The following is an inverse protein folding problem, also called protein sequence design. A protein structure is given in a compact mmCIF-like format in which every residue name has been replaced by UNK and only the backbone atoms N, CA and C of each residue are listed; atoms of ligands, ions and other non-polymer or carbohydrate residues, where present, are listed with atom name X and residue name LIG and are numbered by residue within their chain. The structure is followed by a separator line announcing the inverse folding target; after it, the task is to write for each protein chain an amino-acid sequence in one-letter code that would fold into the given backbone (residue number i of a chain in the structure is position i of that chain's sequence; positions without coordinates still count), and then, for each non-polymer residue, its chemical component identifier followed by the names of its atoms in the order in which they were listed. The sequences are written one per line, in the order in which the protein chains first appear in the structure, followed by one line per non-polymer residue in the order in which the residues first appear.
data_IF_759973537118
#
_entry.id   IF_759973537118
#
_cell.length_a   1.000
_cell.length_b   1.000
_cell.length_c   1.000
_cell.angle_alpha   90.00
_cell.angle_beta   90.00
_cell.angle_gamma   90.00
#
_symmetry.space_group_name_H-M   'P 1'
#
loop_
_entity.id
_entity.type
_entity.pdbx_description
1 polymer ?
#
# COMPACT_ATOMS: atom_id res chain seq x y z
N UNK A 1 -2.01 -21.04 -19.66
CA UNK A 1 -0.86 -21.56 -18.74
C UNK A 1 -1.09 -22.21 -17.70
N UNK A 2 -0.37 -23.74 -17.71
CA UNK A 2 -0.38 -24.55 -16.84
C UNK A 2 0.58 -24.84 -15.57
N UNK A 3 0.82 -24.47 -14.73
CA UNK A 3 2.07 -24.09 -14.00
C UNK A 3 1.82 -24.89 -12.63
N UNK A 4 2.66 -25.69 -12.52
CA UNK A 4 2.53 -26.83 -11.03
C UNK A 4 3.69 -26.71 -10.39
N UNK A 5 3.84 -26.13 -8.98
CA UNK A 5 5.14 -25.56 -8.20
C UNK A 5 4.78 -26.55 -7.24
N UNK A 6 6.12 -26.71 -6.74
CA UNK A 6 6.42 -27.48 -5.37
C UNK A 6 7.33 -26.97 -4.70
N UNK A 7 7.26 -26.64 -3.63
CA UNK A 7 8.37 -25.62 -2.83
C UNK A 7 8.67 -26.24 -1.39
N UNK A 8 8.97 -27.48 -1.15
CA UNK A 8 9.59 -27.77 0.38
C UNK A 8 10.12 -27.07 0.93
N UNK A 9 10.42 -27.09 1.52
CA UNK A 9 11.21 -25.80 2.76
C UNK A 9 11.95 -26.49 4.44
N UNK A 10 12.87 -26.45 4.64
CA UNK A 10 12.80 -26.30 6.33
C UNK A 10 13.71 -25.06 6.48
N UNK A 11 13.12 -24.73 7.86
CA UNK A 11 13.54 -23.43 8.23
C UNK A 11 13.86 -23.81 10.40
N UNK A 12 14.87 -22.58 10.48
CA UNK A 12 15.02 -22.95 11.99
C UNK A 12 14.93 -21.13 12.61
N UNK A 13 14.52 -20.87 13.83
CA UNK A 13 14.58 -19.64 14.51
C UNK A 13 15.13 -20.01 15.77
N UNK A 14 16.08 -19.29 16.26
CA UNK A 14 16.62 -18.96 17.82
C UNK A 14 15.79 -17.43 18.56
N UNK A 15 15.35 -18.07 19.42
CA UNK A 15 14.60 -16.73 20.00
C UNK A 15 15.89 -15.90 21.22
N UNK A 16 16.35 -15.59 21.66
CA UNK A 16 16.95 -14.98 22.91
C UNK A 16 16.73 -13.58 23.67
N UNK A 17 15.77 -14.12 24.66
CA UNK A 17 15.71 -13.21 25.91
C UNK A 17 16.72 -12.89 26.87
N UNK A 18 17.44 -12.26 27.08
CA UNK A 18 18.38 -11.77 28.28
C UNK A 18 17.72 -11.58 29.13
N UNK A 19 16.28 -10.71 28.90
CA UNK A 19 15.62 -10.06 30.02
C UNK A 19 14.36 -9.71 29.56
N UNK A 20 13.19 -9.23 30.21
CA UNK A 20 12.13 -9.24 29.95
C UNK A 20 11.91 -7.75 28.57
N UNK A 21 13.21 -7.00 28.99
CA UNK A 21 12.96 -5.79 28.30
C UNK A 21 13.67 -6.04 26.91
N UNK A 22 14.92 -7.09 26.68
CA UNK A 22 15.09 -7.33 25.61
C UNK A 22 14.84 -8.50 24.65
N UNK A 23 14.72 -8.56 23.98
CA UNK A 23 14.63 -10.08 23.03
C UNK A 23 15.15 -9.74 21.57
N UNK A 24 15.89 -11.00 20.73
CA UNK A 24 16.55 -11.01 19.85
C UNK A 24 16.03 -12.09 18.90
N UNK A 25 15.80 -12.66 18.11
CA UNK A 25 15.07 -13.51 17.47
C UNK A 25 15.58 -13.50 15.95
N UNK A 26 16.92 -14.45 15.68
CA UNK A 26 17.23 -15.18 14.18
C UNK A 26 16.89 -15.95 13.86
N UNK A 27 16.21 -16.05 12.41
CA UNK A 27 15.79 -16.93 11.95
C UNK A 27 16.39 -17.52 10.33
N UNK A 28 16.41 -18.53 9.80
CA UNK A 28 16.92 -18.86 8.33
C UNK A 28 16.07 -19.93 7.99
N UNK A 29 15.27 -19.71 6.69
CA UNK A 29 14.82 -20.88 5.99
C UNK A 29 15.70 -20.98 4.71
N UNK A 30 15.62 -22.33 4.13
CA UNK A 30 16.02 -22.89 2.65
C UNK A 30 14.57 -23.04 2.08
N UNK A 31 14.52 -23.33 0.95
CA UNK A 31 13.35 -23.22 0.05
C UNK A 31 14.01 -23.85 -1.11
N UNK A 32 13.60 -25.34 -1.62
CA UNK A 32 13.68 -25.81 -2.67
C UNK A 32 12.21 -25.80 -3.80
N UNK A 33 12.59 -25.19 -4.61
CA UNK A 33 11.49 -24.72 -5.69
C UNK A 33 11.62 -25.57 -6.89
N UNK A 34 10.68 -25.78 -7.21
CA UNK A 34 10.77 -27.10 -8.54
C UNK A 34 10.96 -26.50 -9.54
N UNK A 35 10.86 -25.04 -9.49
CA UNK A 35 10.94 -24.50 -11.15
C UNK A 35 12.03 -23.67 -11.04
N UNK A 36 12.78 -23.00 -9.99
CA UNK A 36 13.24 -21.66 -9.96
C UNK A 36 14.28 -21.87 -9.28
N UNK A 37 14.92 -23.57 -8.68
CA UNK A 37 16.17 -23.46 -7.47
C UNK A 37 15.89 -23.45 -6.06
N UNK A 38 16.80 -23.04 -5.88
CA UNK A 38 17.12 -23.07 -3.90
C UNK A 38 17.34 -21.82 -3.82
N UNK A 39 16.30 -20.85 -2.67
CA UNK A 39 16.93 -20.00 -1.98
C UNK A 39 16.93 -19.90 -0.14
N UNK A 40 17.98 -19.27 -0.04
CA UNK A 40 17.60 -19.20 1.50
C UNK A 40 17.42 -17.64 2.10
N UNK A 41 16.28 -17.67 3.20
CA UNK A 41 15.54 -16.55 3.73
C UNK A 41 16.20 -15.74 4.69
N UNK A 42 17.10 -15.39 5.06
CA UNK A 42 17.74 -14.90 6.47
C UNK A 42 16.60 -14.10 7.18
N UNK A 43 16.45 -13.67 8.28
CA UNK A 43 15.97 -12.82 8.59
C UNK A 43 16.23 -12.51 10.07
N UNK A 44 16.09 -11.32 10.86
CA UNK A 44 16.34 -11.15 12.25
C UNK A 44 15.46 -9.79 12.82
N UNK A 45 15.39 -10.14 13.94
CA UNK A 45 14.01 -9.06 14.64
C UNK A 45 14.72 -8.20 16.11
N UNK A 46 15.06 -7.26 16.51
CA UNK A 46 15.34 -7.19 17.91
C UNK A 46 14.70 -6.40 18.23
N UNK A 47 13.69 -6.22 19.56
CA UNK A 47 12.88 -5.55 20.71
C UNK A 47 13.47 -5.11 21.77
N UNK A 48 13.62 -3.70 21.88
CA UNK A 48 13.81 -2.99 23.42
C UNK A 48 12.93 -2.13 24.11
N UNK A 49 12.66 -2.61 24.88
CA UNK A 49 11.82 -1.83 26.03
C UNK A 49 11.97 -1.81 27.38
N UNK A 50 12.15 -0.53 27.45
CA UNK A 50 12.84 -0.08 28.30
C UNK A 50 12.00 -0.21 29.83
N UNK A 51 10.81 0.78 29.15
CA UNK A 51 10.02 0.50 30.25
C UNK A 51 8.50 0.46 29.21
N UNK A 52 7.23 -0.07 29.73
CA UNK A 52 6.27 -0.40 28.91
C UNK A 52 5.55 0.94 27.98
N UNK A 53 6.26 1.79 28.40
CA UNK A 53 5.61 3.23 27.41
C UNK A 53 6.51 3.55 26.59
N UNK A 54 7.78 2.33 26.24
CA UNK A 54 8.75 2.93 25.36
C UNK A 54 9.20 1.36 24.45
N UNK A 55 8.67 1.25 23.10
CA UNK A 55 8.81 0.11 22.75
C UNK A 55 9.82 0.16 20.83
N UNK A 56 11.41 -0.11 21.22
CA UNK A 56 12.10 0.13 19.59
C UNK A 56 12.03 -1.29 19.82
N UNK A 57 11.77 -1.58 17.53
CA UNK A 57 12.31 -2.80 17.25
C UNK A 57 12.42 -2.72 15.66
N UNK A 58 13.55 -2.95 15.58
CA UNK A 58 14.40 -3.64 14.25
C UNK A 58 13.90 -4.80 13.28
N UNK A 59 14.12 -4.54 12.21
CA UNK A 59 13.98 -6.11 11.42
C UNK A 59 14.73 -5.64 10.14
N UNK A 60 15.34 -6.65 10.09
CA UNK A 60 16.25 -6.88 8.55
C UNK A 60 16.23 -8.65 8.01
N UNK A 61 15.35 -8.70 6.52
CA UNK A 61 15.24 -10.26 6.38
C UNK A 61 15.12 -9.95 4.50
N UNK A 62 15.39 -10.90 4.40
CA UNK A 62 15.84 -11.62 2.85
C UNK A 62 13.83 -11.99 2.54
N UNK A 63 13.81 -11.85 1.75
CA UNK A 63 12.78 -12.39 0.73
C UNK A 63 12.30 -13.00 -0.72
N UNK A 64 11.61 -13.60 -1.23
CA UNK A 64 11.80 -14.19 -2.50
C UNK A 64 10.31 -14.21 -2.36
N UNK A 65 9.99 -14.09 -4.23
CA UNK A 65 8.51 -14.56 -4.20
C UNK A 65 8.42 -15.04 -5.73
N UNK A 66 7.88 -16.03 -6.10
CA UNK A 66 6.95 -16.17 -7.66
C UNK A 66 6.31 -14.72 -8.18
N UNK A 67 6.69 -14.15 -9.08
CA UNK A 67 5.59 -13.35 -9.91
C UNK A 67 5.20 -14.53 -10.45
N UNK A 68 3.91 -13.46 -10.84
CA UNK A 68 2.90 -14.19 -11.76
C UNK A 68 2.10 -12.77 -12.19
N UNK A 69 2.32 -12.91 -13.35
CA UNK A 69 2.94 -11.55 -14.59
C UNK A 69 1.07 -11.26 -14.48
N UNK A 70 0.48 -12.38 -15.29
CA UNK A 70 -0.98 -12.10 -15.33
C UNK A 70 -2.14 -11.61 -14.65
N UNK A 71 -1.98 -12.72 -13.30
CA UNK A 71 -2.85 -12.34 -13.08
C UNK A 71 -2.62 -11.16 -11.73
N UNK A 72 -1.07 -10.54 -11.91
CA UNK A 72 -0.54 -9.49 -10.51
C UNK A 72 -1.26 -7.92 -11.72
N UNK A 73 -1.09 -8.46 -13.25
CA UNK A 73 -0.96 -7.04 -14.27
C UNK A 73 -2.23 -7.33 -15.27
N UNK A 74 -3.59 -7.68 -14.89
CA UNK A 74 -4.52 -8.09 -15.41
C UNK A 74 -4.68 -6.79 -16.30
N UNK A 75 -5.15 -5.95 -15.41
CA UNK A 75 -5.48 -4.80 -15.89
C UNK A 75 -4.82 -4.30 -17.02
N UNK A 76 -3.54 -4.41 -17.43
CA UNK A 76 -2.86 -3.96 -18.41
C UNK A 76 -3.62 -4.59 -19.70
N UNK A 77 -3.81 -5.74 -19.74
CA UNK A 77 -5.25 -5.64 -20.81
C UNK A 77 -5.64 -4.79 -21.17
N UNK A 78 -6.08 -4.04 -20.44
CA UNK A 78 -7.21 -3.11 -20.79
C UNK A 78 -7.00 -1.46 -21.64
N UNK A 79 -5.87 -1.78 -22.14
CA UNK A 79 -5.73 -0.76 -22.91
C UNK A 79 -4.71 -1.65 -24.81
N UNK A 80 -4.66 -0.27 -25.62
CA UNK A 80 -4.68 -0.92 -27.47
C UNK A 80 -3.17 -1.92 -27.35
N UNK A 81 -2.16 -1.36 -26.31
CA UNK A 81 -0.84 -2.07 -26.57
C UNK A 81 -0.91 -3.61 -26.52
N UNK A 82 0.08 -4.35 -26.71
CA UNK A 82 0.66 -5.79 -26.84
C UNK A 82 1.19 -5.79 -25.52
N UNK A 83 0.84 -6.85 -24.67
CA UNK A 83 1.61 -6.82 -23.39
C UNK A 83 2.38 -8.28 -23.62
N UNK A 84 3.83 -7.89 -23.43
CA UNK A 84 4.88 -8.66 -23.89
C UNK A 84 5.68 -8.60 -22.60
N UNK A 85 5.56 -10.14 -22.38
CA UNK A 85 6.40 -10.43 -21.33
C UNK A 85 7.83 -11.61 -21.23
N UNK A 86 8.59 -11.01 -21.02
CA UNK A 86 9.87 -12.15 -20.76
C UNK A 86 9.82 -13.51 -19.89
N UNK A 87 10.52 -14.08 -19.43
CA UNK A 87 10.41 -14.88 -18.28
C UNK A 87 9.82 -14.61 -17.20
N UNK A 88 9.28 -15.98 -16.55
CA UNK A 88 9.16 -15.76 -15.25
C UNK A 88 10.53 -16.11 -14.52
N UNK A 89 10.53 -15.57 -13.37
CA UNK A 89 11.21 -15.68 -12.53
C UNK A 89 10.86 -15.16 -11.11
N UNK A 90 12.15 -15.50 -10.12
CA UNK A 90 11.66 -15.50 -8.43
C UNK A 90 12.21 -13.55 -8.57
N UNK A 91 11.44 -13.12 -7.51
CA UNK A 91 11.65 -11.47 -7.43
C UNK A 91 12.65 -12.20 -5.71
N UNK A 92 13.24 -11.26 -5.58
CA UNK A 92 14.03 -10.97 -4.42
C UNK A 92 14.45 -10.13 -3.93
N UNK A 93 14.11 -9.83 -2.78
CA UNK A 93 14.57 -7.83 -1.95
C UNK A 93 15.04 -8.56 -0.45
N UNK A 94 15.83 -7.65 -0.33
CA UNK A 94 16.25 -7.26 1.47
C UNK A 94 14.67 -6.24 1.73
N UNK A 95 14.62 -6.39 2.71
CA UNK A 95 13.46 -5.50 3.53
C UNK A 95 14.41 -5.57 4.98
N UNK A 96 14.52 -4.25 5.68
CA UNK A 96 15.06 -3.57 6.50
C UNK A 96 14.38 -2.48 7.28
N UNK A 97 14.11 -2.38 8.77
CA UNK A 97 13.46 -1.19 8.91
C UNK A 97 13.29 -0.72 10.26
N UNK A 98 13.10 -0.21 11.62
CA UNK A 98 13.14 0.46 12.44
C UNK A 98 11.56 1.07 12.81
N UNK A 99 10.53 0.71 14.00
CA UNK A 99 9.54 1.21 14.64
C UNK A 99 9.62 1.50 16.27
N UNK A 100 9.40 2.64 16.46
CA UNK A 100 9.62 3.21 17.35
C UNK A 100 8.08 3.49 17.82
N UNK A 101 7.43 2.95 18.99
CA UNK A 101 5.92 3.44 19.54
C UNK A 101 6.96 4.33 21.28
N UNK A 102 6.40 5.13 21.32
CA UNK A 102 5.66 5.87 23.14
C UNK A 102 4.14 6.13 23.50
N UNK A 103 4.42 6.10 24.37
CA UNK A 103 3.03 6.13 25.29
C UNK A 103 3.37 7.16 26.13
N UNK A 104 2.31 7.74 26.66
CA UNK A 104 2.91 8.47 27.85
C UNK A 104 0.88 9.43 28.27
N UNK A 105 1.30 10.04 29.14
CA UNK A 105 -0.19 10.81 29.59
C UNK A 105 0.39 11.97 29.54
N UNK A 106 -0.96 12.54 28.73
CA UNK A 106 -0.95 14.06 28.38
C UNK A 106 -2.68 14.39 29.23
N UNK A 107 -2.45 15.18 30.06
CA UNK A 107 -3.99 15.85 30.31
C UNK A 107 -5.01 14.20 30.73
N UNK A 108 -4.17 13.47 31.56
CA UNK A 108 -4.60 12.42 32.37
C UNK A 108 -5.07 11.62 31.15
N UNK A 109 -4.58 11.32 29.81
CA UNK A 109 -5.04 10.65 29.12
C UNK A 109 -3.76 9.88 28.06
N UNK A 110 -3.88 8.83 27.77
CA UNK A 110 -2.75 8.17 27.18
C UNK A 110 -2.79 8.88 25.44
N UNK A 111 -1.54 9.19 25.08
CA UNK A 111 -1.34 9.31 23.58
C UNK A 111 -0.20 8.57 23.03
N UNK A 112 -0.07 8.22 22.41
CA UNK A 112 0.76 7.30 21.69
C UNK A 112 1.00 7.89 20.49
N UNK A 113 2.14 7.96 20.36
CA UNK A 113 3.04 8.21 19.16
C UNK A 113 3.55 7.01 18.76
N UNK A 114 3.70 6.99 17.73
CA UNK A 114 4.26 5.88 16.38
C UNK A 114 5.56 6.04 16.02
N UNK A 115 6.61 5.69 15.11
CA UNK A 115 7.01 6.26 13.97
C UNK A 115 7.86 5.28 13.46
N UNK A 116 8.11 5.04 12.43
CA UNK A 116 8.47 3.68 11.67
C UNK A 116 9.49 4.17 10.43
N UNK A 117 10.11 3.40 10.02
CA UNK A 117 11.10 3.78 8.51
C UNK A 117 11.45 2.38 8.02
N UNK A 118 10.92 2.04 6.62
CA UNK A 118 11.37 0.77 6.04
C UNK A 118 11.93 1.23 4.84
N UNK A 119 12.87 0.18 4.62
CA UNK A 119 13.20 0.24 2.99
C UNK A 119 13.40 -1.29 2.39
N UNK A 120 12.97 -1.27 1.35
CA UNK A 120 13.00 -2.55 0.66
C UNK A 120 13.83 -2.21 -0.52
N UNK A 121 14.85 -3.54 -0.62
CA UNK A 121 16.09 -3.11 -2.10
C UNK A 121 16.04 -4.46 -2.66
N UNK A 122 15.09 -4.26 -3.83
CA UNK A 122 15.42 -5.48 -4.53
C UNK A 122 16.54 -5.59 -5.75
N UNK A 123 17.10 -6.91 -5.31
CA UNK A 123 17.56 -7.63 -6.14
C UNK A 123 17.25 -8.00 -7.73
N UNK A 124 16.17 -8.53 -7.41
CA UNK A 124 15.35 -9.36 -8.62
C UNK A 124 13.96 -8.97 -8.75
N UNK A 125 13.63 -8.13 -9.35
CA UNK A 125 11.88 -7.65 -9.56
C UNK A 125 11.67 -7.96 -10.84
N UNK A 126 10.52 -8.06 -11.05
CA UNK A 126 10.14 -8.06 -12.56
C UNK A 126 9.34 -5.92 -12.74
N UNK A 127 9.50 -5.41 -13.72
CA UNK A 127 9.41 -3.88 -13.88
C UNK A 127 8.69 -4.30 -14.73
N UNK A 128 7.34 -3.48 -15.13
CA UNK A 128 6.16 -2.56 -16.07
C UNK A 128 6.75 -1.85 -16.82
N UNK A 129 7.56 -2.03 -17.76
CA UNK A 129 7.69 -1.08 -18.77
C UNK A 129 6.89 -0.50 -19.58
N UNK A 130 5.99 0.82 -19.31
CA UNK A 130 5.21 1.27 -19.98
C UNK A 130 5.33 2.68 -20.90
N UNK A 131 6.15 2.55 -20.87
CA UNK A 131 7.15 3.91 -21.51
C UNK A 131 8.15 3.91 -22.74
N UNK A 132 9.13 2.65 -22.77
CA UNK A 132 9.91 2.73 -23.43
C UNK A 132 9.48 2.60 -24.95
N UNK A 133 8.40 1.89 -24.80
CA UNK A 133 7.41 1.49 -26.51
C UNK A 133 6.45 2.29 -26.55
N UNK A 134 5.69 2.37 -27.29
CA UNK A 134 4.48 3.12 -27.90
C UNK A 134 3.53 2.11 -28.52
N UNK A 135 3.78 0.55 -28.79
CA UNK A 135 2.65 0.04 -29.05
C UNK A 135 3.11 -1.37 -28.10
N UNK A 136 4.14 -1.40 -27.56
CA UNK A 136 4.33 -2.60 -26.44
C UNK A 136 4.26 -1.96 -24.84
N UNK A 137 3.55 -3.06 -23.80
CA UNK A 137 3.57 -2.69 -22.38
C UNK A 137 4.74 -4.17 -22.12
N UNK A 138 6.57 -3.37 -21.78
CA UNK A 138 7.33 -4.72 -21.41
C UNK A 138 7.09 -5.25 -19.89
N UNK A 139 7.11 -6.55 -20.01
CA UNK A 139 7.46 -7.16 -18.43
C UNK A 139 8.74 -7.73 -18.61
N UNK A 140 9.79 -7.41 -18.21
CA UNK A 140 11.01 -7.84 -18.19
C UNK A 140 11.11 -7.31 -17.02
N UNK A 141 12.56 -8.38 -16.59
CA UNK A 141 13.55 -8.45 -15.53
C UNK A 141 14.10 -7.05 -15.08
N UNK A 142 14.33 -6.55 -13.81
CA UNK A 142 15.14 -5.29 -13.45
C UNK A 142 16.91 -5.79 -14.12
N UNK A 143 16.69 -4.36 -15.05
CA UNK A 143 18.06 -4.33 -15.19
C UNK A 143 18.84 -3.02 -15.14
N UNK A 144 19.12 -2.75 -13.83
CA UNK A 144 19.82 -1.68 -12.66
C UNK A 144 19.17 -1.82 -11.20
N UNK A 145 18.82 -0.74 -10.45
CA UNK A 145 18.57 -0.68 -9.17
C UNK A 145 16.56 -0.34 -9.11
N UNK A 146 16.42 -0.94 -8.39
CA UNK A 146 14.81 -0.84 -7.57
C UNK A 146 15.03 -0.67 -5.59
N UNK A 147 13.72 0.01 -5.29
CA UNK A 147 13.83 0.07 -4.13
C UNK A 147 12.86 0.83 -4.05
N UNK A 148 12.02 0.88 -2.63
CA UNK A 148 10.58 1.30 -2.26
C UNK A 148 11.64 1.78 -0.34
N UNK A 149 11.34 3.34 0.15
CA UNK A 149 11.62 3.57 1.35
C UNK A 149 10.18 4.23 1.25
N UNK A 150 10.01 3.81 2.61
CA UNK A 150 8.50 4.71 3.41
C UNK A 150 9.46 5.08 4.73
N UNK A 151 8.66 6.18 5.35
CA UNK A 151 8.52 6.30 6.69
C UNK A 151 7.11 7.07 6.83
N UNK A 152 6.78 6.72 8.35
CA UNK A 152 5.27 7.14 8.57
C UNK A 152 5.58 7.67 10.25
N UNK A 153 4.35 8.55 10.37
CA UNK A 153 4.14 9.24 11.92
C UNK A 153 2.76 8.96 12.34
N UNK A 154 2.76 8.06 13.14
CA UNK A 154 0.85 7.95 13.57
C UNK A 154 0.88 8.59 15.19
N UNK A 155 -0.11 9.28 15.37
CA UNK A 155 -0.39 10.06 16.66
C UNK A 155 -1.98 9.46 17.36
N UNK A 156 -2.18 8.69 18.32
CA UNK A 156 -3.12 8.39 18.82
C UNK A 156 -3.22 9.44 19.95
N UNK A 157 -4.46 9.83 19.88
CA UNK A 157 -4.85 10.41 21.15
C UNK A 157 -6.39 10.51 21.65
N UNK A 158 -6.79 10.48 22.71
CA UNK A 158 -8.23 10.49 23.27
C UNK A 158 -8.74 11.93 22.96
N UNK A 159 -9.09 13.17 21.97
CA UNK A 159 -8.99 14.34 22.47
C UNK A 159 -9.98 14.89 23.77
N UNK A 160 -11.10 14.16 23.90
CA UNK A 160 -12.18 14.51 24.99
C UNK A 160 -12.34 12.80 25.47
N UNK A 161 -13.26 12.80 26.13
CA UNK A 161 -13.99 11.87 26.63
C UNK A 161 -14.92 10.87 25.57
N UNK A 162 -14.44 9.86 25.66
CA UNK A 162 -15.36 8.72 23.96
C UNK A 162 -15.27 9.76 22.42
N UNK A 163 -13.83 10.44 22.48
CA UNK A 163 -13.40 11.11 21.01
C UNK A 163 -11.94 10.58 20.86
N UNK A 164 -11.75 10.05 20.10
CA UNK A 164 -10.68 9.32 19.63
C UNK A 164 -10.20 9.96 18.39
N UNK A 165 -9.21 10.97 18.40
CA UNK A 165 -8.32 10.93 17.39
C UNK A 165 -6.90 10.42 17.03
N UNK A 166 -6.77 9.62 15.18
CA UNK A 166 -5.45 9.28 14.93
C UNK A 166 -5.23 10.52 13.91
N UNK A 167 -3.77 10.92 13.50
CA UNK A 167 -3.36 11.79 12.51
C UNK A 167 -2.04 10.84 11.91
N UNK A 168 -1.99 10.30 10.95
CA UNK A 168 -1.14 9.38 10.12
C UNK A 168 -0.67 9.78 8.96
N UNK A 169 0.54 10.27 8.82
CA UNK A 169 1.38 10.72 7.65
C UNK A 169 2.77 9.76 7.24
N UNK A 170 2.22 9.57 5.77
CA UNK A 170 3.50 8.55 5.36
C UNK A 170 4.18 9.00 4.16
N UNK A 171 5.27 9.04 3.93
CA UNK A 171 6.25 9.85 2.75
C UNK A 171 6.66 8.11 2.15
N UNK A 172 6.54 8.36 0.64
CA UNK A 172 7.29 6.97 0.01
C UNK A 172 8.19 7.82 -0.83
N UNK A 173 9.57 7.35 -0.86
CA UNK A 173 10.14 7.21 -2.12
C UNK A 173 10.46 5.43 -2.34
N UNK A 174 9.97 5.48 -3.79
CA UNK A 174 9.95 4.50 -4.99
C UNK A 174 9.88 4.97 -6.51
N UNK A 175 11.34 4.10 -6.39
CA UNK A 175 12.02 4.23 -7.69
C UNK A 175 12.62 3.15 -8.51
N UNK A 176 12.63 2.83 -9.60
CA UNK A 176 12.66 1.75 -10.02
C UNK A 176 13.39 1.85 -11.88
N UNK A 177 14.15 1.02 -12.52
CA UNK A 177 14.68 1.69 -13.46
C UNK A 177 14.23 0.85 -14.93
N UNK A 178 13.94 2.18 -15.63
CA UNK A 178 12.86 1.88 -16.94
C UNK A 178 14.20 2.54 -17.88
N UNK A 179 14.47 2.17 -19.04
CA UNK A 179 15.07 2.47 -20.17
C UNK A 179 16.11 2.88 -19.53
N UNK A 180 17.10 2.13 -18.63
CA UNK A 180 18.46 2.47 -18.00
C UNK A 180 18.47 3.45 -17.20
N UNK A 181 17.25 4.42 -17.18
CA UNK A 181 17.20 5.33 -16.25
C UNK A 181 16.17 4.85 -14.59
N UNK A 182 16.82 5.59 -13.84
CA UNK A 182 16.04 5.11 -12.16
C UNK A 182 15.12 6.87 -12.01
N UNK A 183 13.93 6.18 -12.38
CA UNK A 183 12.93 7.28 -11.92
C UNK A 183 11.85 6.99 -10.90
N UNK A 184 11.32 7.69 -10.77
CA UNK A 184 10.34 7.25 -9.91
C UNK A 184 8.77 6.25 -10.42
N UNK A 185 9.05 5.69 -9.52
CA UNK A 185 7.83 4.51 -10.32
C UNK A 185 6.31 5.10 -10.48
N UNK A 186 6.18 5.31 -11.53
CA UNK A 186 4.54 5.37 -12.03
C UNK A 186 3.73 5.27 -11.09
N UNK A 187 2.34 6.01 -11.09
CA UNK A 187 1.34 5.81 -10.80
C UNK A 187 1.19 5.89 -8.60
N UNK A 188 2.04 6.05 -8.45
CA UNK A 188 2.42 6.09 -6.42
C UNK A 188 2.41 7.10 -6.00
N UNK A 189 2.12 7.42 -5.47
CA UNK A 189 1.56 8.53 -4.48
C UNK A 189 3.24 8.53 -4.19
N UNK A 190 3.39 9.92 -3.56
CA UNK A 190 4.73 10.34 -3.26
C UNK A 190 4.78 10.59 -1.24
N UNK A 191 3.13 11.09 -0.85
CA UNK A 191 2.94 10.71 0.26
C UNK A 191 1.28 10.68 0.72
N UNK A 192 0.72 9.68 1.70
CA UNK A 192 -0.27 9.61 2.23
C UNK A 192 -0.97 10.45 3.90
N UNK A 193 -1.27 11.37 4.01
CA UNK A 193 -1.97 11.21 5.23
C UNK A 193 -3.07 11.24 5.43
N UNK A 194 -3.67 10.79 6.88
CA UNK A 194 -4.97 10.12 7.15
C UNK A 194 -5.29 10.90 8.40
N UNK A 195 -6.50 11.46 8.78
CA UNK A 195 -7.12 11.85 9.81
C UNK A 195 -8.25 11.42 10.62
N UNK A 196 -8.53 10.21 10.84
CA UNK A 196 -10.02 9.59 12.11
C UNK A 196 -10.05 10.08 13.17
N UNK A 197 -11.40 10.56 13.37
CA UNK A 197 -12.32 10.62 14.33
C UNK A 197 -13.37 10.06 14.60
N UNK A 198 -13.38 9.59 16.14
CA UNK A 198 -14.40 8.48 16.23
C UNK A 198 -14.91 9.07 17.53
N UNK A 199 -16.32 9.23 17.19
CA UNK A 199 -16.93 9.84 19.08
C UNK A 199 -17.86 8.78 18.94
N UNK A 200 -18.15 8.45 20.32
CA UNK A 200 -19.36 7.66 20.77
C UNK A 200 -19.90 8.16 22.09
N UNK A 201 -20.94 8.02 21.84
CA UNK A 201 -21.69 8.92 22.97
C UNK A 201 -21.80 7.96 24.10
N UNK A 202 -22.15 8.73 25.68
CA UNK A 202 -21.89 7.93 27.01
C UNK A 202 -22.28 6.79 27.25
N UNK A 203 -23.26 6.75 26.70
CA UNK A 203 -24.33 5.18 26.41
C UNK A 203 -24.18 4.60 25.63
N UNK A 204 -23.07 4.60 24.16
CA UNK A 204 -22.84 4.01 23.35
C UNK A 204 -23.91 3.76 22.40
N UNK A 205 -24.97 4.91 22.43
CA UNK A 205 -25.74 4.76 21.53
C UNK A 205 -25.84 5.47 20.24
N UNK A 206 -25.07 6.37 19.83
CA UNK A 206 -24.79 6.84 18.52
C UNK A 206 -23.21 6.82 18.80
N UNK A 207 -22.67 6.68 17.38
CA UNK A 207 -21.29 7.14 17.25
C UNK A 207 -21.44 7.36 15.47
N UNK A 208 -20.19 8.85 16.22
CA UNK A 208 -19.62 9.41 14.84
C UNK A 208 -18.59 9.21 14.02
N UNK A 209 -18.58 8.84 12.99
CA UNK A 209 -17.26 8.52 12.21
C UNK A 209 -16.71 9.55 11.30
N UNK A 210 -15.77 9.57 11.26
CA UNK A 210 -15.25 11.06 10.17
C UNK A 210 -13.33 10.42 10.20
N UNK A 211 -13.82 10.18 8.64
CA UNK A 211 -12.36 10.66 7.94
C UNK A 211 -11.72 11.11 7.07
N UNK A 212 -10.60 11.84 6.97
CA UNK A 212 -9.75 12.45 5.94
C UNK A 212 -9.02 11.71 5.33
N UNK A 213 -8.49 11.47 4.36
CA UNK A 213 -7.46 11.09 3.68
C UNK A 213 -7.20 11.97 2.64
N UNK A 214 -5.78 12.18 2.73
CA UNK A 214 -5.00 12.64 1.78
C UNK A 214 -4.21 12.09 1.13
N UNK A 215 -4.47 12.43 -0.54
CA UNK A 215 -2.92 11.68 -1.33
C UNK A 215 -2.10 12.51 -2.10
N UNK A 216 -1.24 11.96 -1.85
CA UNK A 216 0.12 13.37 -2.62
C UNK A 216 -0.15 12.82 -4.00
N UNK A 217 0.37 13.72 -4.96
CA UNK A 217 0.45 13.48 -6.33
C UNK A 217 1.83 12.55 -6.61
N UNK A 218 2.11 12.09 -7.80
CA UNK A 218 3.34 11.09 -8.65
C UNK A 218 3.37 11.14 -9.38
N UNK A 219 4.45 10.56 -10.00
CA UNK A 219 4.75 10.84 -12.00
C UNK A 219 3.52 9.60 -12.14
N UNK A 220 3.06 10.48 -13.75
CA UNK A 220 2.39 9.82 -14.43
C UNK A 220 3.65 9.01 -15.49
N UNK A 221 3.03 7.65 -16.38
CA UNK A 221 3.87 6.92 -17.26
C UNK A 221 4.16 7.84 -18.65
N UNK A 222 4.97 8.12 -19.17
CA UNK A 222 5.29 8.94 -19.92
C UNK A 222 5.19 8.38 -21.28
N UNK A 223 4.11 8.21 -22.03
CA UNK A 223 3.71 6.92 -23.52
C UNK A 223 4.09 7.94 -24.71
N UNK A 224 5.66 7.59 -24.91
CA UNK A 224 5.63 8.41 -26.11
C UNK A 224 5.10 7.74 -27.62
N UNK A 225 3.98 8.46 -28.04
CA UNK A 225 3.34 8.33 -29.20
C UNK A 225 3.42 9.46 -29.92
N UNK A 226 4.12 8.88 -31.19
CA UNK A 226 4.25 10.29 -32.31
C UNK A 226 2.91 10.44 -32.56
N UNK A 227 1.43 9.70 -32.77
CA UNK A 227 0.64 10.18 -33.43
C UNK A 227 -0.76 10.77 -32.46
N UNK A 228 -0.57 10.18 -30.85
CA UNK A 228 -1.10 10.32 -29.77
C UNK A 228 -0.80 11.12 -28.60
N UNK A 229 -0.53 12.12 -28.65
CA UNK A 229 0.04 13.15 -27.30
C UNK A 229 -0.49 12.65 -26.01
N UNK A 230 -0.31 11.53 -25.29
CA UNK A 230 -1.31 11.31 -24.49
C UNK A 230 -0.97 12.27 -23.39
N UNK A 231 0.43 12.47 -23.25
CA UNK A 231 1.13 13.79 -22.24
C UNK A 231 0.90 15.07 -22.15
N UNK A 232 -0.12 15.10 -23.62
CA UNK A 232 -0.66 16.38 -23.32
C UNK A 232 -1.93 16.50 -22.66
N UNK A 233 -2.40 15.08 -22.85
CA UNK A 233 -4.37 15.08 -21.86
C UNK A 233 -4.17 14.56 -20.93
N UNK A 234 -2.29 13.61 -19.98
CA UNK A 234 -2.68 13.58 -19.01
C UNK A 234 -1.49 14.00 -18.18
N UNK A 235 -0.37 14.83 -18.58
CA UNK A 235 0.42 15.51 -18.39
C UNK A 235 2.13 14.77 -17.48
N UNK A 236 2.31 15.14 -16.76
CA UNK A 236 3.92 14.21 -16.43
C UNK A 236 3.74 14.03 -15.31
N UNK A 237 2.67 14.29 -14.78
CA UNK A 237 2.60 14.00 -13.07
C UNK A 237 0.92 14.28 -12.72
N UNK A 238 -0.23 13.37 -11.65
CA UNK A 238 -0.94 13.27 -11.12
C UNK A 238 -1.37 14.46 -9.99
N UNK A 239 -2.18 14.86 -9.90
CA UNK A 239 -2.32 15.99 -8.82
C UNK A 239 -2.49 15.25 -7.45
N UNK A 240 -2.90 15.94 -5.93
CA UNK A 240 -2.86 15.77 -5.11
C UNK A 240 -4.30 15.48 -4.89
N UNK A 241 -5.16 14.91 -3.96
CA UNK A 241 -6.62 15.26 -3.95
C UNK A 241 -6.84 14.41 -2.06
N UNK A 242 -7.67 14.95 -2.02
CA UNK A 242 -8.37 15.29 -0.50
C UNK A 242 -10.13 13.86 -0.66
N UNK A 243 -9.90 13.24 -0.16
CA UNK A 243 -11.03 12.23 0.25
C UNK A 243 -11.70 12.05 1.32
N UNK A 244 -12.85 12.61 1.68
CA UNK A 244 -13.85 12.73 3.32
C UNK A 244 -14.78 11.68 3.19
N UNK A 245 -15.25 10.79 4.35
CA UNK A 245 -16.27 10.10 4.66
C UNK A 245 -16.55 10.43 5.71
N UNK A 246 -17.99 10.26 6.12
CA UNK A 246 -18.42 10.50 7.44
C UNK A 246 -19.76 9.03 7.32
N UNK A 247 -20.10 8.43 8.51
CA UNK A 247 -20.86 8.10 8.85
C UNK A 247 -21.34 8.01 10.96
N UNK A 248 -22.46 8.24 10.74
CA UNK A 248 -23.60 8.15 12.05
C UNK A 248 -23.85 6.73 11.81
N UNK A 249 -24.13 6.01 13.23
CA UNK A 249 -24.51 4.70 13.55
C UNK A 249 -25.29 4.85 14.87
N UNK A 250 -26.46 4.15 14.51
CA UNK A 250 -27.31 4.00 15.88
C UNK A 250 -27.26 3.14 15.95
N UNK A 251 -27.17 2.23 17.65
CA UNK A 251 -26.88 0.96 18.40
C UNK A 251 -28.26 0.85 18.94
N UNK A 252 -28.68 -0.03 18.87
CA UNK A 252 -29.72 -1.20 19.84
C UNK A 252 -29.65 -2.22 20.46
N UNK A 253 -30.53 -3.02 21.22
CA UNK A 253 -29.54 -3.76 22.16
C UNK A 253 -29.30 -5.61 21.18
N UNK A 254 -29.54 -5.46 19.98
CA UNK A 254 -29.39 -6.42 18.74
C UNK A 254 -29.37 -6.18 17.48
N UNK A 255 -29.70 -4.70 17.10
CA UNK A 255 -29.42 -4.22 16.03
C UNK A 255 -28.84 -2.90 16.53
N UNK A 256 -28.28 -2.34 14.81
CA UNK A 256 -27.98 -1.16 14.60
C UNK A 256 -28.49 -0.72 12.95
N UNK A 257 -28.46 0.49 13.49
CA UNK A 257 -28.90 1.02 11.89
C UNK A 257 -27.63 2.17 11.38
N UNK A 258 -27.28 2.55 10.51
CA UNK A 258 -26.20 3.53 9.76
C UNK A 258 -26.36 4.20 8.93
N UNK A 259 -25.92 5.46 7.97
CA UNK A 259 -26.27 5.70 7.22
C UNK A 259 -24.77 6.80 7.39
N UNK A 260 -24.19 6.38 5.64
CA UNK A 260 -22.66 7.25 5.48
C UNK A 260 -22.55 7.81 3.90
N UNK A 261 -21.73 8.71 3.94
CA UNK A 261 -21.28 9.51 2.60
C UNK A 261 -19.80 8.72 2.47
N UNK A 262 -19.66 8.26 1.36
CA UNK A 262 -17.77 8.26 1.01
C UNK A 262 -18.02 9.36 0.12
N UNK A 263 -16.76 9.60 0.03
CA UNK A 263 -16.21 10.66 -1.10
C UNK A 263 -16.59 11.69 -0.95
N UNK A 264 -17.09 12.35 0.09
CA UNK A 264 -18.33 13.56 0.72
C UNK A 264 -17.51 15.01 -0.88
N UNK A 265 -16.20 15.14 -0.74
CA UNK A 265 -15.75 15.77 -2.00
C UNK A 265 -16.12 16.03 -3.17
N UNK A 266 -17.02 15.09 -3.75
CA UNK A 266 -16.89 14.86 -4.79
C UNK A 266 -16.11 14.85 -5.84
N UNK A 267 -15.04 14.20 -5.13
CA UNK A 267 -13.57 14.32 -5.95
C UNK A 267 -13.39 12.93 -7.14
N UNK A 268 -13.43 13.26 -8.42
CA UNK A 268 -13.07 12.10 -9.46
C UNK A 268 -11.92 12.57 -10.26
N UNK A 269 -11.18 11.75 -10.61
CA UNK A 269 -10.05 11.68 -11.60
C UNK A 269 -10.51 12.12 -12.70
N UNK A 270 -10.54 13.08 -13.80
CA UNK A 270 -10.52 13.49 -14.74
C UNK A 270 -9.75 12.50 -16.13
N UNK A 271 -10.50 12.33 -17.08
CA UNK A 271 -10.15 11.11 -18.01
C UNK A 271 -9.50 10.02 -17.85
N UNK A 272 -10.18 9.46 -16.91
CA UNK A 272 -9.90 8.02 -16.18
C UNK A 272 -9.32 6.96 -17.52
N UNK A 273 -10.59 7.27 -18.33
CA UNK A 273 -9.72 6.41 -19.56
C UNK A 273 -9.94 7.11 -20.64
N UNK A 274 -8.69 7.02 -21.37
CA UNK A 274 -8.21 7.76 -22.48
C UNK A 274 -8.88 7.07 -24.10
N UNK A 275 -9.50 7.45 -24.88
CA UNK A 275 -9.82 7.14 -26.09
C UNK A 275 -11.01 6.18 -25.76
N UNK A 276 -12.31 7.03 -24.65
CA UNK A 276 -12.77 5.98 -23.96
C UNK A 276 -14.47 6.14 -25.40
N UNK A 277 -14.22 7.17 -25.92
CA UNK A 277 -15.04 7.04 -27.30
C UNK A 277 -14.61 6.25 -28.59
N UNK A 278 -13.33 5.81 -28.64
CA UNK A 278 -13.16 4.33 -29.24
C UNK A 278 -12.47 3.57 -28.88
N UNK A 279 -13.30 2.52 -28.06
CA UNK A 279 -12.29 1.43 -27.33
C UNK A 279 -11.91 0.12 -28.15
N UNK A 280 -12.12 0.52 -29.07
CA UNK A 280 -11.49 -0.84 -30.35
C UNK A 280 -10.37 -0.14 -30.60
N UNK A 281 -10.07 1.40 -31.06
CA UNK A 281 -8.78 1.55 -31.77
C UNK A 281 -7.69 1.82 -30.73
N UNK A 282 -6.66 2.30 -31.83
CA UNK A 282 -5.04 2.62 -30.92
C UNK A 282 -5.57 4.43 -30.56
N UNK A 283 -4.91 4.52 -28.92
CA UNK A 283 -5.84 4.97 -28.35
C UNK A 283 -6.20 5.19 -27.39
N UNK A 284 -6.74 3.79 -27.26
CA UNK A 284 -7.33 3.39 -25.77
C UNK A 284 -6.84 3.06 -24.33
N UNK A 285 -7.01 3.56 -23.14
CA UNK A 285 -5.98 2.72 -22.36
C UNK A 285 -7.16 3.40 -21.22
N UNK A 286 -7.60 2.55 -20.38
CA UNK A 286 -8.02 2.55 -19.29
C UNK A 286 -7.54 1.95 -17.64
N UNK A 287 -5.68 2.05 -18.50
CA UNK A 287 -4.67 1.58 -17.40
C UNK A 287 -3.91 2.80 -16.20
N UNK A 288 -4.59 4.35 -16.22
CA UNK A 288 -3.60 5.38 -15.78
C UNK A 288 -4.87 5.98 -14.98
N UNK A 289 -5.11 5.01 -14.38
CA UNK A 289 -6.21 5.36 -12.90
C UNK A 289 -5.09 5.51 -11.87
N UNK A 290 -5.35 6.83 -10.91
CA UNK A 290 -4.42 7.08 -9.88
C UNK A 290 -5.68 7.67 -9.02
N UNK A 291 -6.69 7.75 -9.09
CA UNK A 291 -7.78 8.72 -8.57
C UNK A 291 -8.97 7.34 -8.45
N UNK A 292 -10.03 8.39 -7.55
CA UNK A 292 -11.22 8.13 -7.82
C UNK A 292 -12.01 7.84 -8.93
N UNK A 293 -12.70 6.73 -9.64
CA UNK A 293 -13.20 6.97 -11.15
C UNK A 293 -14.67 7.29 -10.93
N UNK A 294 -15.18 7.01 -9.43
CA UNK A 294 -16.69 6.93 -9.10
C UNK A 294 -16.91 8.49 -8.08
N UNK A 295 -17.66 9.26 -8.09
CA UNK A 295 -17.94 10.49 -7.41
C UNK A 295 -18.40 10.26 -5.47
N UNK A 296 -19.61 11.56 -5.23
CA UNK A 296 -19.68 10.71 -4.26
C UNK A 296 -20.88 10.01 -4.09
N UNK A 297 -20.81 8.80 -3.10
CA UNK A 297 -21.85 7.73 -2.76
C UNK A 297 -22.52 8.06 -0.92
N UNK A 298 -23.61 7.54 -1.01
CA UNK A 298 -24.57 7.89 0.14
C UNK A 298 -24.63 6.71 0.07
N UNK A 299 -25.07 6.07 1.40
CA UNK A 299 -25.23 4.18 1.56
C UNK A 299 -26.04 4.59 3.56
N UNK A 300 -27.05 3.25 3.12
CA UNK A 300 -27.71 2.86 4.39
C UNK A 300 -27.77 1.81 4.61
N UNK A 301 -27.81 1.12 6.13
CA UNK A 301 -27.65 -0.29 6.24
C UNK A 301 -28.28 -0.58 7.61
N UNK A 302 -28.88 -2.04 7.91
CA UNK A 302 -29.25 -2.71 9.10
C UNK A 302 -28.22 -3.19 9.31
N UNK A 303 -27.67 -3.56 10.75
CA UNK A 303 -27.07 -4.94 11.45
C UNK A 303 -27.66 -5.55 12.05
N UNK A 304 -27.88 -6.70 11.92
CA UNK A 304 -28.15 -7.38 13.17
C UNK A 304 -27.08 -8.21 14.21
N UNK A 305 -27.26 -8.59 15.37
CA UNK A 305 -26.22 -9.57 16.00
C UNK A 305 -27.01 -10.72 16.89
N UNK A 306 -26.48 -11.49 16.41
CA UNK A 306 -26.88 -12.97 16.78
C UNK A 306 -25.53 -13.15 18.21
N UNK A 307 -25.88 -13.19 19.23
CA UNK A 307 -25.41 -13.42 20.17
C UNK A 307 -25.49 -15.00 20.53
N UNK A 308 -24.06 -15.72 19.87
CA UNK A 308 -24.40 -17.16 20.45
C UNK A 308 -24.27 -16.61 21.62
N UNK A 309 -24.77 -17.41 22.71
CA UNK A 309 -24.59 -18.09 24.24
C UNK A 309 -23.35 -18.91 24.24
#
# INVERSE_FOLDING_TARGET
MDRKETVPGLFTEYTFKPSERLTFMAGIRADFHSVFGSFITPRMHFRYQPDPRWTFRMSAGKGYRTANVLAENSFLLSNFRNLVFEESFQEEAWNYGVNFIQSYKLFDRDLQISAEFYRTDFQKQLVVDRESDPYNVIVAPLDGKSYATSWQVDVRYPVIKNLDLTVAWRQNDVKQTIGGQLVEKPLTSRYKGLITMNYTTNLKKWMFDYTVQLNGGGRMPVVINNHMNHSALTGTEFPSYTIMNAQITRYFRKWSVYAGVENMTDYMQMHPVLGADRPFEHGFDATQIWGPVSGRRIYAGIRFTLNYI
#
